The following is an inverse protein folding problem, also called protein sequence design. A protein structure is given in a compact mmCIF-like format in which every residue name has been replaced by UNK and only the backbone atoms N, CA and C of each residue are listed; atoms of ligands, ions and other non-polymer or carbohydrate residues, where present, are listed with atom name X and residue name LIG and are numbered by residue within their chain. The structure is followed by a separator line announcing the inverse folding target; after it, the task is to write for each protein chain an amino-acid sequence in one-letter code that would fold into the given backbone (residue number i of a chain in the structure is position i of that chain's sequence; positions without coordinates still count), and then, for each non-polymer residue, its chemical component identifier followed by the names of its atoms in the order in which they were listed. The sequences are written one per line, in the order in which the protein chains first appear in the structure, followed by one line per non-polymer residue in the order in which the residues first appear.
data_IF_096659605641
#
_entry.id   IF_096659605641
#
_cell.length_a   1.000
_cell.length_b   1.000
_cell.length_c   1.000
_cell.angle_alpha   90.00
_cell.angle_beta   90.00
_cell.angle_gamma   90.00
#
_symmetry.space_group_name_H-M   'P 1'
#
loop_
_entity.id
_entity.type
_entity.pdbx_description
1 polymer ?
#
# COMPACT_ATOMS: atom_id res chain seq x y z
N UNK A 1 -11.30 -1.66 20.17
CA UNK A 1 -12.42 -2.54 19.57
C UNK A 1 -13.70 -1.82 19.55
N UNK A 2 -14.23 -1.85 18.38
CA UNK A 2 -15.54 -1.59 18.23
C UNK A 2 -16.90 -1.90 17.58
N UNK A 3 -17.69 -2.30 18.13
CA UNK A 3 -18.43 -3.24 18.07
C UNK A 3 -20.01 -2.56 17.71
N UNK A 4 -21.05 -2.91 16.40
CA UNK A 4 -22.30 -2.20 16.01
C UNK A 4 -23.11 -4.04 15.83
N UNK A 5 -24.19 -4.25 16.52
CA UNK A 5 -24.82 -5.07 16.59
C UNK A 5 -23.90 -6.55 16.42
N UNK A 6 -23.92 -7.00 15.28
CA UNK A 6 -22.98 -8.40 14.94
C UNK A 6 -21.63 -8.05 13.88
N UNK A 7 -21.34 -6.95 13.87
CA UNK A 7 -20.37 -6.47 13.04
C UNK A 7 -19.25 -6.28 14.34
N UNK A 8 -17.77 -6.57 14.27
CA UNK A 8 -17.17 -6.23 14.78
C UNK A 8 -15.80 -5.15 13.59
N UNK A 9 -15.43 -4.43 14.61
CA UNK A 9 -14.73 -3.24 13.66
C UNK A 9 -13.12 -3.28 13.85
N UNK A 10 -12.49 -4.44 13.77
CA UNK A 10 -11.16 -4.71 14.07
C UNK A 10 -9.98 -3.34 13.41
N UNK A 11 -9.22 -2.34 14.28
CA UNK A 11 -8.24 -1.53 13.85
C UNK A 11 -6.77 -2.66 13.81
N UNK A 12 -6.51 -2.34 12.08
CA UNK A 12 -4.94 -3.30 12.56
C UNK A 12 -3.72 -2.51 13.26
N UNK A 13 -3.81 -1.16 13.22
CA UNK A 13 -3.07 -0.76 13.85
C UNK A 13 -2.72 -1.20 15.45
N UNK A 14 -3.49 -1.49 15.99
CA UNK A 14 -4.01 -2.09 17.67
C UNK A 14 -2.93 -3.95 17.41
N UNK A 15 -2.96 -4.36 16.22
CA UNK A 15 -2.23 -5.61 16.43
C UNK A 15 -1.01 -5.44 15.06
N UNK A 16 -0.50 -4.53 14.69
CA UNK A 16 0.38 -4.81 14.14
C UNK A 16 0.89 -2.82 13.98
N UNK A 17 1.41 -3.15 15.22
CA UNK A 17 2.57 -1.32 15.62
C UNK A 17 3.31 -1.27 14.86
N UNK A 18 3.00 -1.66 13.36
CA UNK A 18 4.63 -0.88 12.61
C UNK A 18 3.77 -0.40 10.80
N UNK A 19 4.67 -0.20 10.35
CA UNK A 19 4.54 0.39 8.86
C UNK A 19 4.50 -0.53 7.87
N UNK A 20 3.08 -0.42 7.18
CA UNK A 20 2.65 -1.51 6.12
C UNK A 20 3.64 -1.66 5.00
N UNK A 21 4.69 -1.45 5.12
CA UNK A 21 6.51 -1.17 4.30
C UNK A 21 6.88 -2.33 4.99
N UNK A 22 7.11 -2.54 6.38
CA UNK A 22 7.97 -3.47 6.93
C UNK A 22 6.87 -4.41 7.23
N UNK A 23 5.91 -4.77 6.96
CA UNK A 23 4.85 -6.19 7.35
C UNK A 23 5.59 -7.00 6.09
N UNK A 24 6.02 -7.31 5.27
CA UNK A 24 6.83 -8.13 4.37
C UNK A 24 7.99 -8.75 5.02
N UNK A 25 8.81 -7.82 5.68
CA UNK A 25 9.99 -8.49 6.64
C UNK A 25 9.68 -8.91 8.15
N UNK A 26 8.41 -8.04 8.80
CA UNK A 26 8.58 -8.38 9.96
C UNK A 26 7.60 -9.74 9.97
N UNK A 27 7.22 -10.31 8.64
CA UNK A 27 6.08 -12.07 8.62
C UNK A 27 6.90 -12.57 8.26
N UNK A 28 8.78 -11.94 7.75
CA UNK A 28 9.35 -13.46 7.03
C UNK A 28 8.69 -13.71 4.91
N UNK A 29 7.63 -12.51 4.65
CA UNK A 29 7.38 -12.79 3.33
C UNK A 29 8.48 -12.32 2.47
N UNK A 30 8.68 -12.76 1.51
CA UNK A 30 9.72 -12.54 0.34
C UNK A 30 9.95 -11.33 -0.26
N UNK A 31 10.71 -10.78 -0.77
CA UNK A 31 11.04 -9.33 -1.79
C UNK A 31 9.86 -9.27 -2.58
N UNK A 32 8.86 -9.92 -2.46
CA UNK A 32 7.78 -10.09 -3.57
C UNK A 32 7.26 -8.61 -3.45
N UNK A 33 6.71 -9.09 -1.87
CA UNK A 33 5.58 -7.89 -1.45
C UNK A 33 6.30 -6.38 -1.48
N UNK A 34 7.26 -5.82 -2.34
CA UNK A 34 7.53 -4.25 -1.78
C UNK A 34 6.13 -3.31 -2.29
N UNK A 35 6.19 -2.79 -1.41
CA UNK A 35 5.18 -1.32 -1.44
C UNK A 35 5.67 -0.09 -2.74
N UNK A 36 4.74 -0.33 -3.75
CA UNK A 36 4.96 0.61 -4.44
C UNK A 36 4.59 1.91 -4.17
N UNK A 37 4.58 2.95 -5.21
CA UNK A 37 4.30 4.15 -4.80
C UNK A 37 2.96 4.80 -5.66
N UNK A 38 2.14 5.62 -4.91
CA UNK A 38 0.97 6.16 -5.98
C UNK A 38 0.75 7.72 -6.09
N UNK A 39 0.76 8.26 -7.07
CA UNK A 39 0.41 9.11 -7.57
C UNK A 39 -0.97 9.38 -6.71
N UNK A 40 -0.42 9.79 -5.23
CA UNK A 40 -1.44 10.31 -4.21
C UNK A 40 -2.55 11.41 -4.44
N UNK A 41 -2.02 12.54 -4.96
CA UNK A 41 -2.57 13.84 -5.86
C UNK A 41 -3.50 13.47 -7.19
N UNK A 42 -2.90 12.31 -7.40
CA UNK A 42 -3.38 12.34 -8.99
C UNK A 42 -4.57 11.06 -8.80
N UNK A 43 -5.14 11.02 -7.44
CA UNK A 43 -6.06 9.83 -7.68
C UNK A 43 -7.65 10.99 -7.06
N UNK A 44 -7.98 11.69 -8.09
CA UNK A 44 -9.45 12.61 -8.54
C UNK A 44 -10.23 11.93 -9.32
N UNK A 45 -11.21 12.23 -9.05
CA UNK A 45 -12.33 11.76 -10.33
C UNK A 45 -12.37 12.35 -11.73
N UNK A 46 -11.36 13.35 -12.08
CA UNK A 46 -10.91 13.50 -13.09
C UNK A 46 -10.09 13.11 -14.32
N UNK A 47 -9.25 12.54 -13.47
CA UNK A 47 -8.21 11.40 -13.73
C UNK A 47 -8.55 10.04 -13.97
N UNK A 48 -9.91 9.78 -13.29
CA UNK A 48 -10.00 8.61 -13.27
C UNK A 48 -9.82 7.06 -14.14
N UNK A 49 -9.99 7.84 -15.43
CA UNK A 49 -9.99 7.17 -16.61
C UNK A 49 -8.25 7.67 -17.31
N UNK A 50 -7.55 8.40 -16.55
CA UNK A 50 -6.59 8.52 -17.42
C UNK A 50 -5.49 7.45 -18.16
N UNK A 51 -5.12 7.30 -19.29
CA UNK A 51 -4.30 6.27 -19.79
C UNK A 51 -3.33 7.39 -21.18
N UNK A 52 -1.81 7.24 -20.72
CA UNK A 52 -1.25 8.16 -20.80
C UNK A 52 0.23 7.94 -20.96
N UNK A 53 1.19 8.29 -21.03
CA UNK A 53 2.56 8.78 -20.77
C UNK A 53 2.82 8.59 -18.98
N UNK A 54 3.61 8.57 -18.61
CA UNK A 54 3.87 8.55 -16.95
C UNK A 54 4.31 9.89 -16.91
N UNK A 55 4.21 11.53 -17.37
CA UNK A 55 4.81 12.66 -17.40
C UNK A 55 4.41 13.54 -15.81
N UNK A 56 3.62 12.55 -15.25
CA UNK A 56 2.91 13.51 -13.82
C UNK A 56 4.65 13.96 -12.71
N UNK A 57 4.32 15.40 -12.80
CA UNK A 57 5.33 15.93 -11.56
C UNK A 57 5.54 15.00 -10.58
N UNK A 58 6.64 14.92 -9.76
CA UNK A 58 7.12 14.25 -8.60
C UNK A 58 6.15 15.04 -7.79
N UNK A 59 5.64 16.21 -7.94
CA UNK A 59 4.50 16.57 -7.00
C UNK A 59 3.59 16.14 -6.61
N UNK A 60 2.69 14.87 -7.60
CA UNK A 60 1.53 14.31 -7.09
C UNK A 60 1.72 13.25 -6.32
N UNK A 61 3.70 12.54 -5.62
CA UNK A 61 3.49 11.69 -4.91
C UNK A 61 3.32 12.36 -3.08
N UNK A 62 3.44 13.86 -3.21
CA UNK A 62 3.28 13.85 -2.10
C UNK A 62 4.98 13.83 -1.33
N UNK A 63 6.30 14.15 -2.20
CA UNK A 63 7.23 14.16 -1.62
C UNK A 63 7.66 15.06 -0.15
N UNK A 64 7.14 15.81 0.06
CA UNK A 64 7.04 15.86 1.88
C UNK A 64 6.76 15.63 2.92
N UNK A 65 5.74 14.27 2.67
CA UNK A 65 5.86 13.50 3.79
C UNK A 65 6.44 11.97 3.66
N UNK A 66 7.49 12.26 2.41
CA UNK A 66 8.45 10.81 2.57
C UNK A 66 9.54 11.36 3.32
N UNK A 67 10.22 10.58 4.00
CA UNK A 67 12.06 10.56 4.56
C UNK A 67 12.58 10.73 3.27
N UNK A 68 14.06 11.73 3.51
CA UNK A 68 14.78 11.91 2.46
C UNK A 68 15.30 10.47 1.86
N UNK A 69 15.43 9.33 2.45
CA UNK A 69 16.17 8.10 1.89
C UNK A 69 14.37 7.80 1.25
N UNK A 70 13.71 8.10 1.39
CA UNK A 70 12.52 7.47 0.62
C UNK A 70 11.67 7.55 -0.68
N UNK A 71 12.45 9.62 -0.67
CA UNK A 71 12.01 10.44 -1.70
C UNK A 71 13.38 9.93 -2.76
N UNK A 72 14.26 9.77 -2.43
CA UNK A 72 15.57 9.19 -3.38
C UNK A 72 15.18 8.28 -4.12
N UNK A 73 14.08 6.85 -3.42
CA UNK A 73 14.12 5.39 -3.93
C UNK A 73 13.01 5.85 -4.91
N UNK A 74 12.00 7.12 -4.24
CA UNK A 74 10.92 7.49 -5.23
C UNK A 74 11.52 8.08 -6.78
N UNK A 75 12.48 8.87 -6.57
CA UNK A 75 12.98 9.20 -7.78
C UNK A 75 14.19 8.51 -8.72
N UNK A 76 14.24 7.34 -8.00
CA UNK A 76 14.87 6.22 -9.11
C UNK A 76 14.27 5.33 -9.52
N UNK A 77 12.77 5.43 -8.95
CA UNK A 77 11.46 4.33 -9.40
C UNK A 77 10.88 5.20 -10.52
N UNK A 78 10.69 6.70 -10.33
CA UNK A 78 9.91 7.34 -11.06
C UNK A 78 11.04 7.43 -12.75
N UNK A 79 11.89 8.20 -12.65
CA UNK A 79 13.05 8.30 -13.74
C UNK A 79 12.96 6.87 -14.46
N UNK A 80 13.23 5.65 -13.89
CA UNK A 80 13.06 4.20 -14.87
C UNK A 80 11.85 4.05 -15.13
N UNK A 81 10.59 4.45 -14.97
CA UNK A 81 9.71 4.43 -15.46
C UNK A 81 9.47 5.04 -16.69
N UNK A 82 9.55 6.66 -16.33
CA UNK A 82 9.75 7.94 -17.59
C UNK A 82 11.16 7.17 -18.88
N UNK A 83 11.65 6.61 -18.59
CA UNK A 83 12.59 6.05 -19.49
C UNK A 83 12.14 5.06 -20.50
N UNK A 84 11.69 4.32 -19.73
CA UNK A 84 10.59 2.91 -20.44
C UNK A 84 9.74 3.28 -21.19
N UNK A 85 9.40 4.98 -21.48
CA UNK A 85 7.95 5.06 -21.99
C UNK A 85 6.74 4.45 -21.76
N UNK A 86 6.65 4.25 -20.36
CA UNK A 86 5.46 3.04 -20.47
C UNK A 86 4.13 3.67 -20.47
N UNK A 87 3.07 3.33 -20.63
CA UNK A 87 1.41 4.15 -20.90
C UNK A 87 1.28 3.77 -19.16
N UNK A 88 0.84 4.40 -18.99
CA UNK A 88 0.96 4.57 -17.57
C UNK A 88 -0.94 4.64 -17.47
N UNK A 89 -1.82 3.76 -17.04
CA UNK A 89 -3.13 3.48 -16.81
C UNK A 89 -3.75 3.61 -15.78
N UNK A 90 -4.72 4.72 -15.32
CA UNK A 90 -4.33 4.83 -13.78
C UNK A 90 -5.12 4.05 -12.83
N UNK A 91 -6.62 3.43 -13.49
CA UNK A 91 -7.30 1.94 -13.03
C UNK A 91 -6.54 1.00 -12.57
N UNK A 92 -6.08 0.69 -13.75
CA UNK A 92 -5.17 -0.61 -13.42
C UNK A 92 -3.68 -0.20 -12.27
N UNK A 93 -3.32 0.49 -11.91
CA UNK A 93 -2.19 1.28 -10.93
C UNK A 93 -2.85 1.34 -10.07
N UNK A 94 -4.07 1.70 -9.68
CA UNK A 94 -4.40 2.18 -8.49
C UNK A 94 -4.89 0.68 -8.04
N UNK A 95 -5.67 -0.48 -8.76
CA UNK A 95 -6.12 -1.30 -8.03
C UNK A 95 -4.71 -2.40 -7.77
N UNK A 96 -4.06 -2.94 -8.72
CA UNK A 96 -2.50 -3.16 -8.52
C UNK A 96 -1.95 -2.77 -7.32
N UNK A 97 -1.75 -1.36 -6.75
CA UNK A 97 -1.08 -0.48 -5.87
C UNK A 97 -1.60 -0.82 -4.71
N UNK A 98 -3.17 -0.89 -4.74
CA UNK A 98 -4.29 -1.30 -3.53
C UNK A 98 -4.22 -3.26 -3.24
N UNK A 99 -4.22 -4.17 -4.31
CA UNK A 99 -4.20 -4.78 -4.14
C UNK A 99 -2.59 -5.56 -3.67
N UNK A 100 -1.13 -5.09 -3.69
CA UNK A 100 -0.05 -4.92 -3.52
C UNK A 100 -0.13 -4.57 -1.72
N UNK A 101 -0.76 -3.89 -1.25
CA UNK A 101 -0.71 -3.47 0.43
C UNK A 101 -2.08 -4.65 1.02
N UNK A 102 -2.52 -4.63 0.48
CA UNK A 102 -3.74 -5.90 1.18
C UNK A 102 -4.23 -7.35 1.36
N UNK A 103 -3.46 -7.58 0.41
CA UNK A 103 -2.95 -8.90 -0.13
C UNK A 103 -1.70 -9.25 0.87
N UNK A 104 -0.71 -8.79 1.65
CA UNK A 104 0.10 -8.29 2.78
C UNK A 104 -0.94 -8.64 4.12
N UNK A 105 -1.32 -7.50 3.99
CA UNK A 105 -2.39 -7.17 5.54
C UNK A 105 -2.86 -8.18 5.73
N UNK A 106 -3.80 -8.10 4.88
CA UNK A 106 -4.95 -9.58 5.12
C UNK A 106 -4.00 -10.69 5.33
N UNK A 107 -3.32 -11.28 5.05
CA UNK A 107 -2.54 -12.62 5.25
C UNK A 107 -2.05 -12.56 6.60
N UNK A 108 -1.66 -11.17 7.01
CA UNK A 108 -0.86 -10.73 8.43
C UNK A 108 -2.01 -11.01 9.76
N UNK A 109 -3.01 -10.47 9.01
CA UNK A 109 -4.65 -10.26 10.63
C UNK A 109 -4.93 -11.75 10.22
N UNK A 110 -5.43 -12.33 9.41
CA UNK A 110 -5.41 -13.84 9.24
C UNK A 110 -4.62 -14.34 10.61
N UNK A 111 -3.52 -14.14 10.33
CA UNK A 111 -2.56 -14.99 11.66
C UNK A 111 -3.32 -14.33 12.97
N UNK A 112 -3.66 -13.17 13.09
CA UNK A 112 -4.10 -12.63 14.32
C UNK A 112 -5.37 -13.66 14.58
N UNK A 113 -6.61 -13.19 13.75
CA UNK A 113 -8.27 -13.84 14.02
C UNK A 113 -7.25 -15.50 14.10
N UNK A 114 -6.55 -16.58 13.54
CA UNK A 114 -6.22 -17.30 13.70
C UNK A 114 -6.19 -18.48 14.81
N UNK A 115 -4.78 -17.38 15.67
CA UNK A 115 -4.48 -16.86 16.94
C UNK A 115 -5.36 -17.00 18.28
N UNK A 116 -5.96 -16.30 17.88
CA UNK A 116 -7.01 -15.49 19.41
C UNK A 116 -8.15 -16.50 19.46
N UNK A 117 -8.60 -17.77 18.26
CA UNK A 117 -9.33 -19.10 18.79
C UNK A 117 -8.57 -19.61 19.75
N UNK A 118 -7.46 -19.80 19.52
CA UNK A 118 -6.42 -20.71 20.88
C UNK A 118 -6.34 -20.04 22.24
N UNK A 119 -6.97 -19.22 22.70
CA UNK A 119 -7.11 -18.37 23.78
C UNK A 119 -8.55 -18.16 24.50
N UNK A 120 -9.28 -19.33 24.43
CA UNK A 120 -10.08 -19.41 25.54
C UNK A 120 -10.04 -20.31 26.43
N UNK A 121 -9.55 -19.68 27.62
CA UNK A 121 -9.42 -20.35 28.73
C UNK A 121 -10.88 -21.11 29.10
N UNK A 122 -10.33 -22.11 29.18
CA UNK A 122 -11.25 -22.63 29.75
C UNK A 122 -11.67 -22.91 31.31
#
# INVERSE_FOLDING_TARGET
MMEVRNVIFLDSLNYLPMALSKLPKGFGLGDNYKKGYLLHLFNITANANYIGPLSSPMEYYIPDILKEDDTQKLVEWHTELTNQNCVFDFQKEIVEYYTRIMSPLSNCLKYFSTSSELHHPL
#
